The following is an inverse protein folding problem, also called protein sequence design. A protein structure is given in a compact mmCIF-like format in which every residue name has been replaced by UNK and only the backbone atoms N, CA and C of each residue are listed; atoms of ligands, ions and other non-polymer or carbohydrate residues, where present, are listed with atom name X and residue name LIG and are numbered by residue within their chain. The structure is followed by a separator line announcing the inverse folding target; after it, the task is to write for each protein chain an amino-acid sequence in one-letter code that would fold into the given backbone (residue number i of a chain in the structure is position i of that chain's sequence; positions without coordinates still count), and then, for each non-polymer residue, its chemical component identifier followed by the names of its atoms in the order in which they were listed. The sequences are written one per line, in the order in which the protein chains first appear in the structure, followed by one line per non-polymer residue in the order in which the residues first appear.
data_IF_688744433742
#
_entry.id   IF_688744433742
#
_cell.length_a   1.000
_cell.length_b   1.000
_cell.length_c   1.000
_cell.angle_alpha   90.00
_cell.angle_beta   90.00
_cell.angle_gamma   90.00
#
_symmetry.space_group_name_H-M   'P 1'
#
loop_
_entity.id
_entity.type
_entity.pdbx_description
1 polymer ?
#
# COMPACT_ATOMS: atom_id res chain seq x y z
N UNK A 1 -8.47 5.97 5.91
CA UNK A 1 -8.04 4.75 5.51
C UNK A 1 -7.38 5.14 4.37
N UNK A 2 -6.66 5.33 3.73
CA UNK A 2 -5.35 5.84 2.79
C UNK A 2 -4.89 4.78 2.28
N UNK A 3 -4.71 4.42 1.08
CA UNK A 3 -3.98 3.85 0.44
C UNK A 3 -2.45 4.53 -0.42
N UNK A 4 -1.24 4.45 -0.38
CA UNK A 4 0.15 4.82 -0.49
C UNK A 4 1.21 4.53 -1.35
N UNK A 5 1.52 5.24 -2.07
CA UNK A 5 2.48 4.51 -3.37
C UNK A 5 3.31 5.41 -2.82
N UNK A 6 4.94 4.77 -2.81
CA UNK A 6 5.99 5.47 -2.58
C UNK A 6 7.46 4.76 -3.50
N UNK A 7 8.32 6.03 -4.06
CA UNK A 7 9.67 5.27 -4.60
C UNK A 7 10.21 5.09 -3.53
N UNK A 8 11.35 3.91 -4.03
CA UNK A 8 11.88 3.71 -3.10
C UNK A 8 13.44 4.26 -3.69
N UNK A 9 13.34 4.59 -4.68
CA UNK A 9 14.43 5.38 -5.32
C UNK A 9 14.60 6.84 -4.81
N UNK A 10 13.16 7.81 -5.30
CA UNK A 10 13.79 9.19 -4.82
C UNK A 10 12.56 9.55 -3.55
N UNK A 11 11.90 8.75 -2.94
CA UNK A 11 11.22 8.33 -2.31
C UNK A 11 9.91 9.49 -2.24
N UNK A 12 9.38 9.80 -3.08
CA UNK A 12 8.27 10.14 -3.38
C UNK A 12 7.26 9.48 -3.23
N UNK A 13 6.23 10.18 -2.63
CA UNK A 13 4.89 9.40 -2.00
C UNK A 13 3.78 10.20 -2.15
N UNK A 14 3.04 9.28 -2.45
CA UNK A 14 1.50 10.04 -3.30
C UNK A 14 0.29 8.85 -2.92
N UNK A 15 -0.90 9.96 -2.64
CA UNK A 15 -1.98 8.69 -2.56
C UNK A 15 -2.75 7.81 -3.66
N UNK A 16 -3.52 6.77 -3.49
CA UNK A 16 -3.27 6.02 -4.31
C UNK A 16 -5.08 6.11 -4.17
N UNK A 17 -6.01 6.62 -4.59
CA UNK A 17 -7.44 6.18 -4.94
C UNK A 17 -7.57 5.12 -5.09
N UNK A 18 -8.21 4.21 -4.42
CA UNK A 18 -8.81 3.24 -5.13
C UNK A 18 -9.69 2.94 -3.62
N UNK A 19 -10.57 1.74 -3.87
CA UNK A 19 -11.57 1.56 -2.37
C UNK A 19 -10.57 0.66 -1.64
N UNK A 20 -11.20 0.64 -0.22
CA UNK A 20 -11.29 0.05 0.59
C UNK A 20 -11.34 -1.48 0.53
N UNK A 21 -10.31 -2.39 1.07
CA UNK A 21 -10.28 -3.96 0.11
C UNK A 21 -10.01 -4.19 1.96
N UNK A 22 -11.61 -4.49 2.52
CA UNK A 22 -12.25 -5.12 3.62
C UNK A 22 -11.62 -6.38 3.60
N UNK A 23 -11.32 -7.17 1.86
CA UNK A 23 -11.31 -8.56 2.58
C UNK A 23 -9.91 -8.75 3.05
N UNK A 24 -9.07 -7.90 3.32
CA UNK A 24 -7.70 -8.08 3.84
C UNK A 24 -7.82 -8.29 5.17
N UNK A 25 -8.88 -7.47 5.40
CA UNK A 25 -9.21 -7.52 6.99
C UNK A 25 -9.51 -8.70 7.44
N UNK A 26 -10.35 -9.51 6.83
CA UNK A 26 -10.98 -11.07 6.88
C UNK A 26 -10.01 -11.65 6.91
N UNK A 27 -9.10 -11.97 5.63
CA UNK A 27 -8.18 -13.32 6.15
C UNK A 27 -7.27 -12.46 7.10
N UNK A 28 -7.14 -11.44 7.87
CA UNK A 28 -5.93 -11.44 9.06
C UNK A 28 -6.74 -12.09 10.18
N UNK A 29 -8.32 -11.73 10.23
CA UNK A 29 -8.95 -12.11 11.47
C UNK A 29 -9.19 -13.54 11.51
N UNK A 30 -8.62 -13.84 9.80
CA UNK A 30 -8.75 -15.44 9.93
C UNK A 30 -8.07 -16.17 10.47
N UNK A 31 -6.92 -15.66 10.32
CA UNK A 31 -5.50 -16.66 10.94
C UNK A 31 -5.09 -16.06 12.17
N UNK A 32 -5.29 -15.14 12.47
CA UNK A 32 -5.00 -14.36 14.00
C UNK A 32 -6.42 -14.34 14.50
N UNK A 33 -6.65 -13.92 15.89
CA UNK A 33 -7.31 -13.70 16.99
C UNK A 33 -7.87 -12.30 17.19
N UNK A 34 -7.42 -11.39 16.25
CA UNK A 34 -7.20 -10.01 16.59
C UNK A 34 -8.25 -9.32 15.99
N UNK A 35 -9.16 -8.60 17.05
CA UNK A 35 -10.30 -7.37 16.25
C UNK A 35 -9.53 -6.40 15.33
N UNK A 36 -9.64 -6.56 13.80
CA UNK A 36 -9.21 -5.80 13.29
C UNK A 36 -10.11 -4.91 12.65
N UNK A 37 -9.89 -3.58 13.42
CA UNK A 37 -10.64 -2.45 12.96
C UNK A 37 -10.24 -2.07 11.72
N UNK A 38 -8.83 -1.92 10.94
CA UNK A 38 -8.79 -1.41 9.68
C UNK A 38 -7.51 -1.67 9.29
N UNK A 39 -6.87 -0.99 8.13
CA UNK A 39 -5.04 -1.36 8.02
C UNK A 39 -4.92 0.05 6.71
N UNK A 40 -3.49 0.23 6.99
CA UNK A 40 -2.98 0.93 5.87
C UNK A 40 -2.43 0.41 5.09
N UNK A 41 -1.61 0.64 3.61
CA UNK A 41 -1.12 -0.08 2.59
C UNK A 41 -0.31 0.84 2.74
N UNK A 42 1.25 0.60 2.02
CA UNK A 42 2.00 1.60 1.45
C UNK A 42 2.90 0.93 0.49
N UNK A 43 2.72 0.77 -0.67
CA UNK A 43 2.97 0.33 -1.96
C UNK A 43 4.28 0.80 -2.00
N UNK A 44 5.15 -0.13 -2.45
CA UNK A 44 6.73 0.35 -2.45
C UNK A 44 6.72 0.21 -4.08
N UNK A 45 7.71 1.28 -4.83
CA UNK A 45 7.96 0.73 -6.24
C UNK A 45 8.84 1.99 -6.87
N UNK A 46 9.15 2.20 -7.75
CA UNK A 46 9.66 3.02 -8.74
C UNK A 46 8.45 3.99 -8.95
N UNK A 47 8.88 4.94 -9.38
CA UNK A 47 7.85 5.98 -9.65
C UNK A 47 8.46 5.96 -11.44
N UNK A 48 7.37 6.83 -12.29
CA UNK A 48 7.65 5.80 -13.98
C UNK A 48 8.84 7.13 -14.19
N UNK A 49 9.24 8.31 -13.26
CA UNK A 49 10.77 8.40 -13.92
C UNK A 49 11.47 8.12 -13.54
N UNK A 50 11.77 6.88 -12.24
CA UNK A 50 13.03 6.59 -11.90
C UNK A 50 12.95 4.88 -12.67
N UNK A 51 11.72 4.60 -12.61
CA UNK A 51 11.61 3.26 -13.42
C UNK A 51 12.46 3.51 -14.86
N UNK A 52 12.13 5.18 -15.78
CA UNK A 52 12.57 4.67 -16.97
C UNK A 52 13.95 4.94 -16.83
N UNK A 53 14.73 5.74 -15.54
CA UNK A 53 16.32 5.34 -15.49
C UNK A 53 16.78 3.99 -14.66
N UNK A 54 16.31 3.15 -14.73
CA UNK A 54 16.64 2.00 -14.10
C UNK A 54 16.83 1.23 -14.94
N UNK A 55 17.89 0.44 -15.44
CA UNK A 55 18.28 -0.46 -16.46
C UNK A 55 18.86 -1.70 -16.06
#
# INVERSE_FOLDING_TARGET
NHYHLRCEQCGKVMDVEMPYMASLDEEVRKRNEYLIKSHDLTFVGLCPECAKKKH
#
